data_IF_789948108693
#
_entry.id   IF_789948108693
#
_cell.length_a   1.000
_cell.length_b   1.000
_cell.length_c   1.000
_cell.angle_alpha   90.00
_cell.angle_beta   90.00
_cell.angle_gamma   90.00
#
_symmetry.space_group_name_H-M   'P 1'
#
loop_
_entity.id
_entity.type
_entity.pdbx_description
1 polymer ?
#
# COMPACT_ATOMS: atom_id res chain seq x y z
N UNK A 1 -41.26 27.14 -38.57
CA UNK A 1 -40.22 26.48 -37.34
C UNK A 1 -39.46 25.82 -37.52
N UNK A 2 -38.69 26.53 -36.40
CA UNK A 2 -36.74 26.09 -36.45
C UNK A 2 -36.52 25.24 -35.14
N UNK A 3 -36.08 24.23 -35.88
CA UNK A 3 -36.04 22.97 -35.07
C UNK A 3 -34.44 23.60 -33.74
N UNK A 4 -34.67 23.17 -32.77
CA UNK A 4 -33.43 23.35 -32.05
C UNK A 4 -33.04 21.91 -31.75
N UNK A 5 -31.87 21.61 -32.20
CA UNK A 5 -31.41 19.97 -31.70
C UNK A 5 -30.43 20.73 -30.86
N UNK A 6 -31.27 20.22 -29.14
CA UNK A 6 -30.24 20.65 -28.44
C UNK A 6 -29.35 19.19 -28.21
N UNK A 7 -27.65 19.53 -28.47
CA UNK A 7 -26.77 18.91 -28.36
C UNK A 7 -26.63 18.65 -26.48
N UNK A 8 -27.03 17.75 -26.30
CA UNK A 8 -27.10 17.51 -25.23
C UNK A 8 -25.46 16.79 -24.82
N UNK A 9 -24.26 17.40 -24.25
CA UNK A 9 -23.16 17.23 -24.08
C UNK A 9 -22.98 16.51 -22.93
N UNK A 10 -23.05 15.36 -23.00
CA UNK A 10 -22.98 14.23 -22.11
C UNK A 10 -21.18 14.78 -22.12
N UNK A 11 -21.05 15.09 -20.62
CA UNK A 11 -20.39 15.71 -19.80
C UNK A 11 -19.72 13.84 -19.09
N UNK A 12 -18.93 13.43 -20.04
CA UNK A 12 -18.09 12.14 -19.76
C UNK A 12 -17.17 12.55 -18.43
N UNK A 13 -16.91 11.85 -17.41
CA UNK A 13 -16.38 12.16 -16.05
C UNK A 13 -15.28 11.46 -16.50
N UNK A 14 -14.05 12.33 -16.32
CA UNK A 14 -12.64 11.48 -16.45
C UNK A 14 -12.32 10.21 -16.28
N UNK A 15 -13.01 9.44 -14.93
CA UNK A 15 -13.04 8.55 -14.32
C UNK A 15 -13.69 8.03 -15.26
N UNK A 16 -13.33 6.77 -15.45
CA UNK A 16 -14.24 5.45 -15.95
C UNK A 16 -14.32 4.62 -14.52
N UNK A 17 -15.38 3.75 -14.95
CA UNK A 17 -15.38 2.45 -14.45
C UNK A 17 -14.27 1.17 -14.56
N UNK A 18 -13.62 0.67 -14.27
CA UNK A 18 -12.81 -0.52 -14.46
C UNK A 18 -13.38 -1.25 -15.74
N UNK A 19 -13.10 -1.78 -16.39
CA UNK A 19 -13.63 -2.65 -17.46
C UNK A 19 -12.61 -3.85 -17.11
N UNK A 20 -14.23 -4.94 -16.43
CA UNK A 20 -13.75 -5.93 -16.04
C UNK A 20 -12.36 -6.85 -17.13
N UNK A 21 -12.59 -6.98 -18.00
CA UNK A 21 -11.86 -6.90 -19.34
C UNK A 21 -10.70 -7.17 -19.89
N UNK A 22 -10.51 -5.99 -19.28
CA UNK A 22 -8.88 -5.34 -19.64
C UNK A 22 -8.21 -6.69 -18.52
N UNK A 23 -7.26 -6.54 -19.87
CA UNK A 23 -5.43 -7.26 -19.40
C UNK A 23 -4.91 -6.49 -18.65
N UNK A 24 -3.91 -6.77 -17.40
CA UNK A 24 -3.19 -6.38 -16.99
C UNK A 24 -1.76 -7.05 -17.89
N UNK A 25 -1.16 -5.97 -17.91
CA UNK A 25 0.46 -5.94 -18.90
C UNK A 25 1.18 -5.51 -18.61
N UNK A 26 2.48 -5.79 -17.93
CA UNK A 26 3.50 -5.49 -17.73
C UNK A 26 4.45 -5.16 -18.45
N UNK A 27 5.64 -4.11 -18.76
CA UNK A 27 5.38 -2.55 -17.58
C UNK A 27 4.65 -1.90 -17.53
N UNK A 28 3.76 -2.06 -18.74
CA UNK A 28 2.54 -0.66 -18.95
C UNK A 28 2.05 -0.77 -17.40
N UNK A 29 1.15 -1.74 -16.79
CA UNK A 29 0.91 -1.99 -15.81
C UNK A 29 1.65 -1.57 -14.43
N UNK A 30 3.24 -1.25 -14.25
CA UNK A 30 3.27 -0.39 -13.22
C UNK A 30 2.92 1.15 -13.16
N UNK A 31 2.94 1.48 -14.20
CA UNK A 31 2.80 2.71 -14.39
C UNK A 31 1.26 3.40 -14.52
N UNK A 32 1.33 4.82 -14.54
CA UNK A 32 0.20 5.29 -13.91
C UNK A 32 -1.18 4.95 -14.94
N UNK A 33 -2.69 4.96 -13.96
CA UNK A 33 -3.53 5.15 -14.63
C UNK A 33 -4.35 5.89 -14.82
N UNK A 34 -4.61 7.29 -15.72
CA UNK A 34 -5.32 8.32 -15.39
C UNK A 34 -6.76 8.51 -15.16
N UNK A 35 -7.46 7.17 -15.91
CA UNK A 35 -8.77 7.58 -16.07
C UNK A 35 -8.81 6.56 -14.68
N UNK A 36 -8.25 6.34 -13.47
CA UNK A 36 -8.31 5.63 -12.29
C UNK A 36 -8.66 6.99 -11.51
N UNK A 37 -9.62 7.12 -10.84
CA UNK A 37 -9.67 7.90 -9.97
C UNK A 37 -8.16 8.23 -8.61
N UNK A 38 -8.41 7.26 -8.20
CA UNK A 38 -7.61 6.73 -7.24
C UNK A 38 -6.56 5.62 -7.55
N UNK A 39 -5.24 5.75 -7.21
CA UNK A 39 -3.92 5.31 -7.04
C UNK A 39 -2.91 4.91 -6.01
N UNK A 40 -2.02 4.52 -5.94
CA UNK A 40 -0.85 4.07 -4.90
C UNK A 40 -0.27 2.85 -5.74
N UNK A 41 1.38 3.30 -5.50
CA UNK A 41 2.53 2.38 -5.21
C UNK A 41 3.07 2.70 -4.15
N UNK A 42 3.00 1.68 -3.18
CA UNK A 42 3.10 1.18 -1.97
C UNK A 42 4.06 0.14 -2.00
N UNK A 43 5.69 0.51 -1.05
CA UNK A 43 6.58 -0.90 -0.91
C UNK A 43 6.68 -0.83 0.60
N UNK A 44 7.18 -1.79 1.03
CA UNK A 44 7.12 -1.86 2.63
C UNK A 44 8.45 -3.10 2.72
N UNK A 45 9.39 -3.14 3.69
CA UNK A 45 10.49 -4.05 3.88
C UNK A 45 11.08 -3.89 4.79
N UNK A 46 11.85 -4.99 5.49
CA UNK A 46 12.85 -5.19 6.22
C UNK A 46 13.75 -5.69 5.86
N UNK A 47 14.99 -4.63 6.30
CA UNK A 47 16.47 -4.85 6.27
C UNK A 47 17.02 -5.12 7.14
N UNK A 48 18.34 -5.69 6.89
CA UNK A 48 19.29 -5.56 7.83
C UNK A 48 20.83 -5.08 7.52
N UNK A 49 21.78 -4.60 8.29
CA UNK A 49 23.21 -3.85 7.79
C UNK A 49 23.67 -4.96 8.53
N UNK A 50 24.90 -4.91 8.13
CA UNK A 50 26.16 -5.96 7.93
C UNK A 50 26.36 -5.93 9.76
N UNK A 51 26.14 -5.30 10.30
CA UNK A 51 26.44 -5.91 11.22
C UNK A 51 25.20 -6.31 12.23
N UNK A 52 23.91 -6.90 12.14
CA UNK A 52 23.17 -7.11 12.15
C UNK A 52 22.04 -6.48 13.07
N UNK A 53 22.11 -4.91 12.41
CA UNK A 53 21.02 -4.32 13.12
C UNK A 53 19.72 -4.36 11.91
N UNK A 54 18.33 -4.58 12.64
CA UNK A 54 17.39 -4.70 11.37
C UNK A 54 16.70 -3.04 11.76
N UNK A 55 15.83 -3.24 10.62
CA UNK A 55 15.00 -1.63 10.40
C UNK A 55 13.95 -2.32 9.95
N UNK A 56 12.85 -1.39 9.93
CA UNK A 56 11.43 -1.56 8.66
C UNK A 56 11.54 -0.34 8.20
N UNK A 57 10.89 -0.89 6.72
CA UNK A 57 10.57 0.86 5.86
C UNK A 57 9.09 0.88 5.36
N UNK A 58 8.78 1.79 5.06
CA UNK A 58 7.64 2.09 4.17
C UNK A 58 8.01 3.21 3.54
N UNK A 59 7.64 3.10 1.97
CA UNK A 59 7.19 4.36 0.96
C UNK A 59 6.22 4.14 0.20
N UNK A 60 5.08 5.03 0.03
CA UNK A 60 3.45 5.23 -0.37
C UNK A 60 3.60 6.35 -1.15
N UNK A 61 3.57 6.17 -2.73
CA UNK A 61 2.84 7.48 -3.32
C UNK A 61 1.41 7.14 -4.18
N UNK A 62 1.18 8.47 -3.47
CA UNK A 62 -0.63 7.97 -3.92
C UNK A 62 -1.08 8.92 -5.12
N UNK A 63 -1.56 8.77 -5.87
CA UNK A 63 -1.99 10.00 -7.30
C UNK A 63 -3.64 9.70 -6.87
N UNK A 64 -4.21 11.13 -6.64
CA UNK A 64 -5.71 11.40 -6.36
C UNK A 64 -5.69 12.33 -7.48
N UNK A 65 -6.51 11.85 -8.77
CA UNK A 65 -7.50 13.03 -9.94
C UNK A 65 -8.16 13.35 -9.44
N UNK A 66 -8.06 14.96 -9.80
CA UNK A 66 -9.04 16.50 -9.63
C UNK A 66 -9.55 15.84 -11.32
N UNK A 67 -11.34 15.69 -10.66
CA UNK A 67 -12.00 16.20 -12.08
C UNK A 67 -12.08 17.84 -12.26
N UNK A 68 -10.97 18.34 -13.45
CA UNK A 68 -11.10 19.51 -13.75
C UNK A 68 -12.26 19.70 -14.80
N UNK A 69 -13.48 20.50 -14.70
CA UNK A 69 -14.26 20.30 -15.21
C UNK A 69 -14.10 21.15 -16.52
N UNK A 70 -14.22 20.87 -17.53
CA UNK A 70 -13.71 21.92 -18.69
C UNK A 70 -14.32 22.76 -19.17
N UNK A 71 -14.21 23.88 -18.39
CA UNK A 71 -14.98 25.14 -18.52
C UNK A 71 -14.45 25.33 -19.67
N UNK A 72 -15.20 24.72 -21.44
CA UNK A 72 -15.02 25.47 -22.62
C UNK A 72 -14.03 26.67 -22.95
N UNK A 73 -12.43 26.28 -23.20
CA UNK A 73 -11.65 27.56 -23.71
C UNK A 73 -10.66 27.70 -23.09
N UNK A 74 -9.90 27.17 -21.83
CA UNK A 74 -8.79 27.68 -21.38
C UNK A 74 -8.59 26.66 -20.16
N UNK A 75 -7.76 25.79 -20.52
CA UNK A 75 -6.79 24.86 -19.97
C UNK A 75 -6.43 25.62 -19.52
N UNK A 76 -5.78 26.12 -18.09
CA UNK A 76 -4.49 26.73 -17.67
C UNK A 76 -3.46 25.74 -17.63
N UNK A 77 -2.49 26.13 -18.30
CA UNK A 77 -1.45 25.61 -17.40
C UNK A 77 -0.83 25.30 -16.39
N UNK A 78 -1.54 26.09 -15.51
CA UNK A 78 -1.59 25.99 -13.98
C UNK A 78 -2.65 25.48 -13.72
N UNK A 79 -3.53 24.51 -14.18
CA UNK A 79 -4.79 23.94 -13.91
C UNK A 79 -4.07 22.16 -13.04
N UNK A 80 -4.36 21.99 -11.89
CA UNK A 80 -3.45 20.56 -11.56
C UNK A 80 -4.61 19.47 -11.97
N UNK A 81 -4.18 19.03 -12.65
CA UNK A 81 -4.80 17.24 -12.99
C UNK A 81 -4.98 16.47 -12.12
N UNK A 82 -3.87 16.22 -11.28
CA UNK A 82 -3.67 15.03 -9.91
C UNK A 82 -2.57 15.73 -8.89
N UNK A 83 -3.15 15.31 -7.48
CA UNK A 83 -2.62 14.96 -6.54
C UNK A 83 -1.49 13.67 -6.43
N UNK A 84 0.15 14.15 -6.19
CA UNK A 84 0.67 13.53 -6.05
C UNK A 84 1.09 13.31 -3.91
N UNK A 85 0.76 12.35 -3.43
CA UNK A 85 1.35 12.64 -2.33
C UNK A 85 2.44 11.20 -1.78
N UNK A 86 2.66 11.32 -0.88
CA UNK A 86 4.12 10.60 -0.67
C UNK A 86 4.13 10.32 0.78
N UNK A 87 4.14 8.95 1.51
CA UNK A 87 4.56 8.84 2.91
C UNK A 87 5.84 8.47 2.64
N UNK A 88 7.15 8.38 3.68
CA UNK A 88 8.28 7.61 3.85
C UNK A 88 8.38 7.17 5.54
N UNK A 89 8.31 6.23 6.03
CA UNK A 89 8.72 5.94 7.31
C UNK A 89 9.80 4.57 7.45
N UNK A 90 10.46 4.97 8.86
CA UNK A 90 11.55 4.00 8.89
C UNK A 90 11.29 3.63 10.72
N UNK A 91 11.37 2.07 10.48
CA UNK A 91 11.43 1.49 12.20
C UNK A 91 12.64 1.23 12.53
N UNK A 92 13.53 1.71 13.65
CA UNK A 92 14.47 1.16 14.34
C UNK A 92 14.20 0.49 15.49
N UNK A 93 13.93 -0.68 15.71
CA UNK A 93 13.50 -1.93 16.69
C UNK A 93 15.18 -1.57 18.28
N UNK A 94 16.18 -1.11 17.25
CA UNK A 94 17.20 -0.97 18.21
C UNK A 94 17.13 0.04 18.96
N UNK A 95 16.39 1.29 18.47
CA UNK A 95 16.36 2.67 19.11
C UNK A 95 15.39 2.80 19.53
N UNK A 96 14.20 1.51 19.17
CA UNK A 96 12.45 1.74 19.98
C UNK A 96 12.10 3.16 19.10
N UNK A 97 12.53 3.27 17.78
CA UNK A 97 12.02 4.51 16.68
C UNK A 97 11.14 4.28 15.93
N UNK A 98 10.23 4.63 15.19
CA UNK A 98 9.58 5.24 14.11
C UNK A 98 9.58 6.61 13.73
N UNK A 99 9.56 7.09 12.59
CA UNK A 99 9.87 8.27 12.16
C UNK A 99 9.23 8.12 10.46
N UNK A 100 8.71 8.90 10.38
CA UNK A 100 7.70 9.03 8.81
C UNK A 100 7.86 10.54 8.33
N UNK A 101 8.05 10.95 7.44
CA UNK A 101 7.47 12.49 6.35
C UNK A 101 6.98 11.97 5.61
N UNK A 102 5.71 13.16 5.27
CA UNK A 102 4.81 12.92 4.05
C UNK A 102 4.97 14.58 3.64
N UNK A 103 4.74 14.42 2.09
CA UNK A 103 4.81 15.46 1.10
C UNK A 103 3.60 15.19 0.19
N UNK A 104 3.34 16.27 -0.19
CA UNK A 104 2.06 16.57 -0.90
C UNK A 104 2.24 17.32 -2.58
N UNK A 105 2.24 17.43 -3.76
CA UNK A 105 2.68 18.18 -4.62
C UNK A 105 1.39 18.04 -5.81
N UNK A 106 1.42 18.85 -6.61
CA UNK A 106 0.36 18.99 -7.68
C UNK A 106 1.52 18.13 -9.07
N UNK A 107 0.82 17.83 -10.11
CA UNK A 107 1.21 18.05 -11.17
C UNK A 107 1.56 18.87 -11.96
N UNK A 108 2.92 19.28 -12.48
CA UNK A 108 3.35 20.03 -13.05
C UNK A 108 4.99 20.51 -12.35
N UNK A 109 5.66 21.58 -13.19
CA UNK A 109 7.08 22.08 -12.85
C UNK A 109 8.07 20.82 -12.61
N UNK A 110 7.53 19.42 -12.80
CA UNK A 110 8.64 18.31 -12.65
C UNK A 110 8.56 17.63 -11.20
N UNK A 111 7.89 18.74 -9.89
CA UNK A 111 7.76 18.25 -8.54
C UNK A 111 7.39 17.13 -8.51
N UNK A 112 6.08 16.47 -8.71
CA UNK A 112 5.80 15.47 -8.74
C UNK A 112 5.23 14.55 -10.14
N UNK A 113 4.82 13.52 -10.10
CA UNK A 113 4.28 12.73 -11.56
C UNK A 113 4.70 11.40 -11.35
N UNK A 114 4.07 10.81 -12.57
CA UNK A 114 4.12 9.10 -12.49
C UNK A 114 4.07 9.38 -14.19
N UNK A 115 5.21 7.98 -14.80
CA UNK A 115 4.73 7.55 -16.29
C UNK A 115 3.86 7.00 -16.65
N UNK A 116 3.02 6.81 -17.68
CA UNK A 116 1.52 5.93 -17.87
C UNK A 116 2.75 4.15 -18.42
N UNK A 117 3.63 4.73 -19.29
CA UNK A 117 4.00 3.69 -19.84
C UNK A 117 5.00 2.21 -18.97
N UNK A 118 5.44 2.67 -17.75
CA UNK A 118 5.95 2.23 -17.42
C UNK A 118 5.99 2.65 -15.56
N UNK A 119 7.07 1.95 -14.55
CA UNK A 119 7.01 2.31 -13.33
C UNK A 119 8.10 3.65 -13.17
N UNK A 120 7.87 4.71 -12.80
CA UNK A 120 8.57 5.86 -12.77
C UNK A 120 7.76 7.03 -12.25
N UNK A 121 7.75 6.93 -11.12
CA UNK A 121 7.32 7.84 -9.78
C UNK A 121 7.97 8.67 -9.09
N UNK A 122 7.77 9.88 -9.15
CA UNK A 122 8.49 11.20 -8.53
C UNK A 122 7.66 11.96 -7.26
N UNK A 123 8.07 12.16 -6.05
CA UNK A 123 7.74 13.22 -5.62
C UNK A 123 8.84 13.83 -4.87
N UNK A 124 9.19 15.21 -5.34
CA UNK A 124 10.54 15.78 -5.12
C UNK A 124 11.79 15.04 -5.60
N UNK A 125 12.44 14.59 -4.58
CA UNK A 125 13.90 14.00 -4.45
C UNK A 125 12.80 12.30 -3.97
N UNK A 126 11.81 12.04 -3.92
CA UNK A 126 11.87 10.63 -3.80
C UNK A 126 11.46 10.16 -4.61
N UNK A 127 11.70 9.01 -5.25
CA UNK A 127 11.29 8.02 -6.10
C UNK A 127 11.25 6.38 -6.18
N UNK A 128 10.36 5.96 -6.83
CA UNK A 128 10.54 4.50 -7.36
C UNK A 128 10.07 4.69 -8.85
N UNK A 129 11.11 3.80 -9.55
CA UNK A 129 11.55 3.31 -10.72
C UNK A 129 11.62 1.87 -11.38
N UNK A 130 11.41 1.81 -12.25
CA UNK A 130 11.89 0.72 -13.06
C UNK A 130 12.77 0.46 -13.83
N UNK A 131 13.76 -0.30 -13.58
CA UNK A 131 15.05 -0.85 -14.30
C UNK A 131 15.77 -1.25 -14.72
N UNK A 132 15.59 -2.10 -16.31
CA UNK A 132 16.17 -3.17 -16.37
C UNK A 132 15.01 -4.82 -15.74
N UNK A 133 14.12 -4.32 -15.38
CA UNK A 133 13.00 -5.50 -15.00
C UNK A 133 13.35 -4.94 -13.25
N UNK A 134 14.09 -4.52 -12.18
CA UNK A 134 14.19 -4.05 -11.30
C UNK A 134 14.02 -2.67 -10.65
N UNK A 135 13.49 -2.41 -9.68
CA UNK A 135 13.04 -1.40 -9.09
C UNK A 135 13.90 -0.84 -8.17
N UNK A 136 14.19 0.53 -8.59
CA UNK A 136 15.29 1.24 -7.71
C UNK A 136 14.03 2.29 -6.74
N UNK A 137 14.67 2.21 -5.96
CA UNK A 137 13.61 3.55 -4.68
C UNK A 137 14.83 4.04 -3.96
N UNK A 138 14.37 5.32 -3.71
CA UNK A 138 15.23 6.23 -3.09
C UNK A 138 14.04 7.22 -2.04
N UNK A 139 14.23 7.74 -0.60
CA UNK A 139 13.53 8.55 -0.14
C UNK A 139 14.39 8.96 1.44
N UNK A 140 14.30 9.82 1.40
CA UNK A 140 14.68 10.09 2.74
C UNK A 140 14.14 11.69 3.38
N UNK A 141 14.49 12.14 4.79
CA UNK A 141 14.09 13.60 5.07
C UNK A 141 14.78 13.48 6.43
N UNK A 142 15.38 14.84 6.95
CA UNK A 142 15.79 15.37 8.28
C UNK A 142 17.60 14.32 7.85
N UNK A 143 17.81 13.74 7.25
CA UNK A 143 19.23 13.04 7.58
C UNK A 143 19.18 11.51 7.48
N UNK A 144 18.15 10.85 7.40
CA UNK A 144 17.49 9.78 7.58
C UNK A 144 17.31 9.32 6.14
N UNK A 145 17.70 8.08 5.58
CA UNK A 145 17.18 7.73 4.14
C UNK A 145 17.10 6.48 3.53
N UNK A 146 16.79 5.78 2.86
CA UNK A 146 16.97 4.72 1.97
C UNK A 146 17.41 4.87 0.45
N UNK A 147 18.18 4.40 0.11
CA UNK A 147 18.49 3.63 -1.48
C UNK A 147 18.96 2.58 -1.58
N UNK A 148 17.64 1.83 -2.45
CA UNK A 148 17.51 0.60 -2.75
C UNK A 148 17.68 0.34 -4.22
N UNK A 149 17.74 -1.28 -4.14
CA UNK A 149 18.02 -1.52 -5.47
C UNK A 149 17.31 -3.29 -5.15
N UNK A 150 15.75 -3.19 -5.64
CA UNK A 150 14.83 -4.21 -5.29
C UNK A 150 14.55 -5.15 -6.69
N UNK A 151 14.92 -6.83 -6.46
CA UNK A 151 14.98 -7.49 -7.38
C UNK A 151 13.40 -8.46 -7.35
N UNK A 152 12.95 -8.48 -8.10
CA UNK A 152 12.17 -9.67 -8.18
C UNK A 152 12.13 -11.07 -8.17
N UNK A 153 11.79 -11.40 -6.93
CA UNK A 153 12.48 -13.11 -7.16
C UNK A 153 10.95 -13.86 -7.23
N UNK A 154 9.77 -12.93 -7.58
CA UNK A 154 8.60 -14.12 -8.13
C UNK A 154 7.81 -13.15 -9.18
N UNK A 155 6.88 -13.79 -9.95
CA UNK A 155 5.91 -13.18 -11.01
C UNK A 155 5.18 -11.80 -9.85
N UNK A 156 4.40 -11.63 -10.70
CA UNK A 156 3.65 -10.40 -10.49
C UNK A 156 2.15 -11.19 -10.08
N UNK A 157 1.66 -10.85 -8.84
CA UNK A 157 0.26 -11.41 -8.27
C UNK A 157 -0.31 -10.68 -8.88
N UNK A 158 -1.81 -11.03 -9.41
CA UNK A 158 -3.02 -10.29 -9.45
C UNK A 158 -3.67 -11.12 -8.22
N UNK A 159 -4.51 -10.02 -7.83
CA UNK A 159 -5.58 -10.19 -6.64
C UNK A 159 -6.75 -10.13 -7.22
N UNK A 160 -7.52 -11.22 -6.59
CA UNK A 160 -9.49 -11.18 -7.08
C UNK A 160 -9.07 -12.13 -8.11
N UNK A 161 -10.21 -11.71 -9.07
CA UNK A 161 -10.91 -12.10 -10.43
C UNK A 161 -9.58 -11.55 -11.76
N UNK A 162 -8.52 -11.78 -11.93
CA UNK A 162 -7.33 -11.28 -12.90
C UNK A 162 -6.99 -10.11 -12.39
N UNK A 163 -6.84 -9.78 -11.39
CA UNK A 163 -6.50 -8.52 -10.65
C UNK A 163 -7.51 -7.47 -10.19
N UNK A 164 -8.98 -8.00 -10.17
CA UNK A 164 -9.93 -6.75 -9.94
C UNK A 164 -10.41 -7.54 -8.41
N UNK A 165 -10.45 -6.46 -7.46
CA UNK A 165 -10.51 -6.66 -5.95
C UNK A 165 -11.48 -6.24 -5.35
N UNK A 166 -12.50 -6.76 -5.16
CA UNK A 166 -13.90 -5.87 -4.33
C UNK A 166 -13.38 -5.56 -3.12
N UNK A 167 -14.04 -4.55 -2.83
CA UNK A 167 -13.89 -3.58 -1.64
C UNK A 167 -15.17 -3.55 -1.23
N UNK A 168 -16.37 -3.60 -1.29
CA UNK A 168 -17.34 -3.22 -1.45
C UNK A 168 -18.77 -4.15 -1.99
N UNK A 169 -20.06 -3.83 -1.76
CA UNK A 169 -21.21 -4.59 -2.56
C UNK A 169 -21.46 -3.83 -3.20
N UNK A 170 -21.15 -2.35 -3.43
CA UNK A 170 -21.62 -1.36 -4.67
C UNK A 170 -20.41 -1.88 -6.28
N UNK A 171 -21.42 -1.85 -7.00
CA UNK A 171 -20.12 -1.78 -8.31
C UNK A 171 -19.19 -1.55 -8.74
N UNK A 172 -19.02 -0.68 -8.16
CA UNK A 172 -17.71 0.07 -8.15
C UNK A 172 -16.89 0.45 -6.67
N UNK A 173 -17.08 -0.11 -5.85
CA UNK A 173 -15.91 -0.70 -4.76
C UNK A 173 -15.05 -1.51 -5.36
N UNK A 174 -14.66 -1.48 -6.21
CA UNK A 174 -13.51 -2.39 -6.49
C UNK A 174 -12.06 -1.65 -6.94
N UNK A 175 -11.40 -2.30 -7.14
CA UNK A 175 -9.83 -1.83 -7.50
C UNK A 175 -9.05 -2.68 -8.68
N UNK A 176 -7.68 -2.28 -9.16
CA UNK A 176 -7.47 -3.40 -9.50
C UNK A 176 -5.82 -3.60 -8.93
N UNK A 177 -5.26 -4.47 -8.41
CA UNK A 177 -5.00 -4.85 -7.29
C UNK A 177 -3.54 -5.67 -8.01
N UNK A 178 -2.53 -5.55 -7.99
CA UNK A 178 -1.42 -6.25 -8.44
C UNK A 178 -0.30 -6.39 -7.03
N UNK A 179 0.25 -6.94 -6.70
CA UNK A 179 1.82 -7.32 -5.75
C UNK A 179 3.06 -8.10 -6.63
N UNK A 180 4.08 -7.49 -6.43
CA UNK A 180 5.31 -8.44 -6.09
C UNK A 180 6.06 -8.31 -4.96
N UNK A 181 5.59 -9.53 -4.45
CA UNK A 181 5.67 -10.18 -3.32
C UNK A 181 6.88 -10.71 -2.51
N UNK A 182 7.74 -10.53 -3.33
CA UNK A 182 9.23 -11.07 -2.25
C UNK A 182 9.92 -10.24 -3.97
N UNK A 183 10.79 -9.06 -2.94
CA UNK A 183 11.51 -8.17 -3.83
C UNK A 183 13.21 -8.19 -2.65
N UNK A 184 14.26 -8.94 -3.63
CA UNK A 184 15.21 -8.80 -2.78
C UNK A 184 15.62 -7.61 -2.76
N UNK A 185 16.43 -7.44 -1.66
CA UNK A 185 16.48 -5.51 -1.37
C UNK A 185 17.93 -5.69 -0.93
N UNK A 186 18.65 -4.67 -1.56
CA UNK A 186 20.31 -4.25 -1.89
C UNK A 186 20.49 -2.98 -1.33
N UNK A 187 21.49 -2.09 -0.80
CA UNK A 187 21.15 -0.85 -0.95
C UNK A 187 22.00 -0.04 0.49
N UNK A 188 21.58 0.87 0.57
CA UNK A 188 21.95 1.81 1.40
C UNK A 188 21.10 2.81 2.21
N UNK A 189 21.11 2.24 4.25
CA UNK A 189 20.31 2.87 4.92
C UNK A 189 21.39 4.11 5.06
N UNK A 190 20.75 5.73 5.27
CA UNK A 190 21.28 6.80 5.58
C UNK A 190 20.65 6.92 7.28
N UNK A 191 21.34 7.57 8.30
CA UNK A 191 21.02 7.70 9.45
C UNK A 191 21.67 8.67 10.07
N UNK A 192 21.37 10.13 10.46
CA UNK A 192 22.08 11.10 10.72
C UNK A 192 23.88 11.27 9.95
N UNK A 193 23.13 11.42 8.54
CA UNK A 193 24.17 11.48 7.72
C UNK A 193 24.99 10.24 7.41
N UNK A 194 25.16 9.05 8.43
CA UNK A 194 25.78 7.83 7.87
C UNK A 194 25.12 7.17 7.32
N UNK A 195 25.92 6.42 6.18
CA UNK A 195 25.21 5.38 5.64
C UNK A 195 25.88 3.90 5.66
N UNK A 196 25.12 3.10 5.92
CA UNK A 196 25.84 1.55 5.80
C UNK A 196 24.94 0.40 5.09
N UNK A 197 25.70 -0.19 4.73
CA UNK A 197 24.97 -1.12 3.62
C UNK A 197 23.69 -1.96 4.25
N UNK A 198 23.11 -2.50 3.44
CA UNK A 198 21.65 -3.09 3.67
C UNK A 198 21.58 -3.73 2.99
N UNK A 199 20.52 -5.32 3.37
CA UNK A 199 19.85 -6.05 2.31
C UNK A 199 18.71 -6.67 3.22
N UNK A 200 17.82 -7.23 2.39
CA UNK A 200 16.63 -7.87 3.31
C UNK A 200 15.88 -8.29 2.02
N UNK A 201 14.44 -8.46 2.32
CA UNK A 201 13.53 -8.31 1.35
C UNK A 201 12.13 -7.76 1.56
N UNK A 202 11.56 -7.33 0.55
CA UNK A 202 10.48 -6.39 0.23
C UNK A 202 9.44 -7.00 -0.41
N UNK A 203 8.29 -5.84 -0.19
CA UNK A 203 6.68 -6.31 -0.83
C UNK A 203 6.57 -4.93 -1.65
N UNK A 204 5.80 -5.29 -2.69
CA UNK A 204 5.17 -4.01 -3.62
C UNK A 204 4.20 -4.33 -4.04
N UNK A 205 2.96 -3.41 -3.62
CA UNK A 205 1.77 -3.45 -3.98
C UNK A 205 1.74 -1.98 -4.86
N UNK A 206 0.97 -2.64 -6.55
CA UNK A 206 -0.03 -1.27 -7.35
C UNK A 206 -1.26 -1.54 -7.11
N UNK A 207 -2.33 -0.57 -6.51
CA UNK A 207 -3.76 -0.48 -6.94
C UNK A 207 -4.21 0.76 -7.27
N UNK A 208 -5.46 0.49 -8.29
CA UNK A 208 -6.03 1.49 -8.97
C UNK A 208 -7.43 1.30 -9.03
N UNK A 209 -7.86 2.40 -9.36
CA UNK A 209 -9.74 2.80 -9.39
C UNK A 209 -10.01 3.97 -8.91
N UNK A 210 -11.75 3.23 -8.39
CA UNK A 210 -12.21 4.43 -8.03
C UNK A 210 -12.00 5.26 -6.43
N UNK A 211 -11.56 4.57 -5.57
CA UNK A 211 -11.15 4.85 -4.48
C UNK A 211 -12.23 4.40 -3.54
N UNK A 212 -13.30 3.92 -4.22
CA UNK A 212 -14.30 3.42 -2.77
C UNK A 212 -14.39 1.91 -2.92
N UNK A 213 -14.93 2.20 -1.06
CA UNK A 213 -14.83 1.13 -0.52
C UNK A 213 -16.30 1.23 0.40
N UNK A 214 -16.56 0.04 0.43
CA UNK A 214 -18.36 -0.35 1.03
C UNK A 214 -18.82 0.83 2.30
N UNK A 215 -19.80 1.30 2.11
CA UNK A 215 -20.50 2.55 2.80
C UNK A 215 -20.65 2.16 4.14
N UNK A 216 -20.68 0.47 4.69
CA UNK A 216 -20.43 0.59 6.02
C UNK A 216 -19.14 -0.03 6.51
N UNK A 217 -18.26 0.13 5.62
CA UNK A 217 -16.81 -0.01 5.82
C UNK A 217 -15.92 1.07 6.95
N UNK A 218 -15.71 0.67 8.19
CA UNK A 218 -14.73 1.33 9.29
C UNK A 218 -13.53 1.45 8.53
N UNK A 219 -12.94 0.14 8.20
CA UNK A 219 -11.44 0.36 7.82
C UNK A 219 -11.17 -0.79 7.68
N UNK A 220 -9.25 -1.13 7.40
CA UNK A 220 -9.16 -1.98 6.95
C UNK A 220 -8.00 -2.94 7.66
N UNK A 221 -7.38 -4.02 7.84
CA UNK A 221 -5.80 -4.48 8.22
C UNK A 221 -5.16 -5.50 7.06
N UNK A 222 -4.38 -4.55 6.63
CA UNK A 222 -3.63 -5.28 5.70
C UNK A 222 -2.31 -6.22 6.38
N UNK A 223 -1.89 -7.29 5.79
CA UNK A 223 -0.92 -8.16 6.06
C UNK A 223 -0.30 -8.21 5.11
N UNK A 224 1.13 -8.45 4.96
CA UNK A 224 2.13 -8.69 4.11
C UNK A 224 3.17 -10.19 4.70
N UNK A 225 3.28 -10.96 4.94
CA UNK A 225 4.55 -11.89 5.21
C UNK A 225 4.83 -12.47 4.19
N UNK A 226 6.52 -12.60 4.59
CA UNK A 226 7.29 -13.28 4.21
C UNK A 226 7.95 -14.09 5.08
N UNK A 227 7.87 -16.10 4.76
CA UNK A 227 7.42 -16.48 5.63
C UNK A 227 8.94 -17.68 4.97
N UNK A 228 9.67 -17.78 6.40
CA UNK A 228 11.22 -18.78 5.80
C UNK A 228 10.99 -19.79 4.85
N UNK A 229 10.10 -20.48 4.86
CA UNK A 229 9.51 -21.53 3.85
C UNK A 229 9.53 -20.94 2.31
N UNK A 230 9.99 -19.95 2.46
CA UNK A 230 9.76 -19.05 0.95
C UNK A 230 8.58 -19.15 0.58
N UNK A 231 7.09 -19.51 1.13
CA UNK A 231 6.04 -18.69 0.68
C UNK A 231 5.89 -17.51 1.35
N UNK A 232 4.92 -16.63 0.47
CA UNK A 232 3.84 -15.39 0.96
C UNK A 232 2.79 -15.29 1.12
N UNK A 233 2.00 -14.56 1.57
CA UNK A 233 0.61 -14.52 2.34
C UNK A 233 0.30 -12.92 2.58
N UNK A 234 -0.66 -12.44 1.32
CA UNK A 234 -0.95 -11.16 1.69
C UNK A 234 -2.18 -11.40 2.20
N UNK A 235 -2.85 -10.77 2.81
CA UNK A 235 -4.75 -10.75 3.53
C UNK A 235 -4.98 -9.32 3.78
N UNK A 236 -5.74 -9.38 3.44
CA UNK A 236 -6.65 -7.88 4.10
C UNK A 236 -8.30 -8.25 4.41
N UNK A 237 -8.20 -7.65 6.07
CA UNK A 237 -9.52 -7.91 6.36
C UNK A 237 -10.31 -6.90 6.03
N UNK A 238 -11.02 -5.97 5.28
CA UNK A 238 -12.21 -5.59 5.55
C UNK A 238 -13.18 -5.10 6.46
N UNK A 239 -13.10 -4.37 7.57
CA UNK A 239 -13.50 -4.47 8.90
C UNK A 239 -15.00 -3.23 8.88
N UNK A 240 -16.72 -3.86 8.89
CA UNK A 240 -17.56 -3.60 8.90
C UNK A 240 -17.60 -2.43 10.58
N UNK A 241 -18.61 -1.80 10.88
CA UNK A 241 -18.86 -0.99 11.59
C UNK A 241 -18.71 -1.38 12.79
N UNK A 242 -19.45 -2.79 12.68
CA UNK A 242 -19.59 -3.49 13.72
C UNK A 242 -18.35 -3.98 14.42
N UNK A 243 -17.12 -3.82 13.80
CA UNK A 243 -15.82 -4.11 14.15
C UNK A 243 -15.48 -5.84 13.35
N UNK A 244 -16.41 -6.70 13.20
CA UNK A 244 -15.66 -7.89 12.43
C UNK A 244 -15.83 -7.53 11.25
N UNK A 245 -14.88 -8.76 10.71
CA UNK A 245 -14.33 -8.73 9.28
C UNK A 245 -15.40 -8.86 8.15
N UNK A 246 -15.69 -7.94 6.82
CA UNK A 246 -16.64 -8.43 6.20
C UNK A 246 -16.03 -9.71 5.37
N UNK A 247 -17.52 -9.78 4.37
CA UNK A 247 -17.10 -11.00 2.85
C UNK A 247 -16.11 -10.29 2.11
N UNK A 248 -15.47 -8.93 1.91
CA UNK A 248 -15.00 -8.34 0.83
C UNK A 248 -13.47 -8.33 1.25
N UNK A 249 -13.31 -9.47 3.02
CA UNK A 249 -11.98 -9.78 3.59
C UNK A 249 -11.27 -11.41 1.67
N UNK A 250 -9.83 -10.54 1.39
CA UNK A 250 -9.63 -11.84 1.22
C UNK A 250 -8.09 -11.47 1.15
N UNK A 251 -7.37 -12.58 0.38
CA UNK A 251 -6.35 -12.98 0.63
C UNK A 251 -5.29 -13.64 -0.83
N UNK A 252 -3.99 -13.97 -0.73
CA UNK A 252 -3.69 -14.85 -1.79
C UNK A 252 -2.46 -15.21 -0.55
N UNK A 253 -1.93 -16.31 -0.96
CA UNK A 253 -1.01 -17.44 -0.54
C UNK A 253 -0.61 -17.92 -1.91
N UNK A 254 1.00 -17.02 -1.88
CA UNK A 254 1.82 -17.25 -3.11
C UNK A 254 2.74 -18.25 -2.44
N UNK A 255 2.91 -19.60 -3.01
CA UNK A 255 3.70 -20.23 -3.22
C UNK A 255 5.25 -19.94 -3.48
N UNK A 256 6.12 -21.15 -2.82
CA UNK A 256 7.57 -20.98 -3.20
C UNK A 256 7.84 -20.72 -4.93
N UNK A 257 7.16 -21.30 -5.27
CA UNK A 257 7.29 -21.37 -6.90
C UNK A 257 6.54 -20.14 -7.60
N UNK A 258 5.85 -18.96 -6.56
CA UNK A 258 5.44 -18.32 -7.23
C UNK A 258 3.60 -17.98 -7.31
N UNK A 259 3.06 -19.78 -7.61
CA UNK A 259 2.07 -19.78 -7.75
C UNK A 259 1.14 -19.10 -6.81
N UNK A 260 0.24 -18.36 -7.48
CA UNK A 260 -0.59 -18.00 -6.46
C UNK A 260 -1.96 -18.76 -6.00
N UNK A 261 -2.75 -19.04 -4.51
CA UNK A 261 -3.67 -19.47 -4.70
C UNK A 261 -4.90 -18.57 -3.57
N UNK A 262 -5.57 -17.95 -4.46
CA UNK A 262 -6.63 -17.51 -3.69
C UNK A 262 -7.46 -17.43 -2.61
N UNK A 263 -7.66 -16.51 -1.64
CA UNK A 263 -7.91 -16.96 -0.36
C UNK A 263 -9.12 -16.26 0.09
N UNK A 264 -10.43 -16.78 -0.12
CA UNK A 264 -11.91 -16.29 0.18
C UNK A 264 -11.72 -16.22 1.95
N UNK A 265 -12.90 -14.79 2.65
CA UNK A 265 -12.58 -14.21 3.88
C UNK A 265 -13.04 -15.46 4.63
N UNK A 266 -13.47 -16.86 4.02
CA UNK A 266 -13.43 -18.03 5.27
C UNK A 266 -12.16 -18.85 5.10
N UNK A 267 -11.44 -18.60 4.33
CA UNK A 267 -10.50 -19.54 4.46
C UNK A 267 -9.19 -19.15 5.27
N UNK A 268 -9.64 -17.91 6.27
CA UNK A 268 -8.40 -17.42 6.78
C UNK A 268 -8.88 -16.77 8.11
N UNK A 269 -8.13 -16.79 9.33
CA UNK A 269 -8.73 -16.04 10.24
C UNK A 269 -7.04 -15.24 11.03
N UNK A 270 -8.07 -13.88 11.71
CA UNK A 270 -7.03 -13.10 11.91
C UNK A 270 -7.51 -12.51 14.02
N UNK A 271 -7.14 -13.35 14.73
CA UNK A 271 -7.38 -13.30 16.14
C UNK A 271 -6.45 -12.40 16.57
N UNK A 272 -6.99 -11.02 17.39
CA UNK A 272 -6.19 -9.97 17.77
C UNK A 272 -6.03 -10.59 19.18
N UNK A 273 -5.04 -10.56 19.56
CA UNK A 273 -4.69 -10.57 21.76
C UNK A 273 -3.87 -10.19 22.32
N UNK A 274 -3.50 -8.89 21.64
CA UNK A 274 -3.28 -7.55 22.40
C UNK A 274 -3.49 -6.21 21.41
N UNK A 275 -3.18 -5.41 22.80
CA UNK A 275 -4.03 -4.00 21.54
C UNK A 275 -3.02 -2.69 22.10
N UNK A 276 -2.41 -1.92 21.69
CA UNK A 276 -1.33 -0.69 21.99
C UNK A 276 -2.39 0.57 21.69
N UNK A 277 -2.78 1.59 22.46
CA UNK A 277 -3.41 2.89 22.46
C UNK A 277 -1.85 3.68 22.25
N UNK A 278 -2.55 4.86 21.11
CA UNK A 278 -1.59 5.74 20.79
C UNK A 278 -1.70 7.13 21.82
N UNK A 279 -1.13 7.32 22.18
CA UNK A 279 -0.91 8.68 23.08
C UNK A 279 -1.30 9.92 22.28
N UNK A 280 -0.65 10.12 20.54
CA UNK A 280 -1.06 11.06 19.96
C UNK A 280 -2.26 11.25 19.70
N UNK A 281 -3.05 9.96 19.16
CA UNK A 281 -4.21 9.78 18.05
C UNK A 281 -5.38 9.50 18.97
N UNK A 282 -5.45 9.14 20.32
CA UNK A 282 -6.11 7.90 21.13
C UNK A 282 -6.76 6.52 20.63
N UNK A 283 -6.11 6.17 19.52
CA UNK A 283 -6.40 5.28 18.54
C UNK A 283 -6.25 4.06 19.25
N UNK A 284 -6.94 2.92 19.35
CA UNK A 284 -6.77 1.92 20.07
C UNK A 284 -6.66 0.47 18.64
N UNK A 285 -5.16 0.52 18.47
CA UNK A 285 -4.74 -0.90 17.44
C UNK A 285 -4.77 -1.98 18.43
N UNK A 286 -4.94 -2.97 17.32
CA UNK A 286 -4.41 -4.32 17.69
C UNK A 286 -2.73 -4.50 17.19
N UNK A 287 -2.25 -4.94 18.73
CA UNK A 287 -0.72 -5.37 18.58
C UNK A 287 -0.01 -6.20 18.76
N UNK A 288 -1.14 -7.41 18.39
CA UNK A 288 -0.56 -8.95 18.31
C UNK A 288 -1.87 -9.65 17.54
N UNK A 289 -1.56 -10.41 16.63
CA UNK A 289 -2.41 -11.05 15.90
C UNK A 289 -1.82 -12.88 15.80
N UNK A 290 -2.60 -13.71 16.05
CA UNK A 290 -2.44 -15.03 15.38
C UNK A 290 -3.41 -15.00 14.31
N UNK A 291 -2.41 -15.72 13.07
CA UNK A 291 -2.81 -15.57 11.96
C UNK A 291 -2.82 -17.31 11.32
N UNK A 292 -4.16 -18.02 10.95
CA UNK A 292 -4.14 -18.96 10.59
C UNK A 292 -4.89 -19.24 9.43
N UNK A 293 -4.37 -19.93 8.41
CA UNK A 293 -4.59 -20.55 7.16
C UNK A 293 -5.20 -21.95 7.38
N UNK A 294 -5.75 -22.70 7.52
CA UNK A 294 -5.77 -23.72 7.69
C UNK A 294 -5.57 -24.88 6.61
N UNK A 295 -6.23 -24.72 5.61
CA UNK A 295 -6.10 -25.59 4.19
C UNK A 295 -4.33 -25.22 4.08
N UNK A 296 -3.67 -24.83 4.45
CA UNK A 296 -2.68 -24.56 3.81
C UNK A 296 -1.41 -25.02 5.00
N UNK A 297 -1.97 -25.27 6.09
CA UNK A 297 -1.19 -25.69 7.30
C UNK A 297 -0.45 -24.21 8.15
N UNK A 298 -1.02 -23.15 7.85
CA UNK A 298 -0.52 -21.68 8.15
C UNK A 298 -1.42 -21.32 9.51
N UNK A 299 -0.72 -21.59 10.50
CA UNK A 299 -0.66 -20.99 12.48
C UNK A 299 0.60 -20.09 12.51
N UNK A 300 0.70 -18.75 12.36
CA UNK A 300 1.43 -18.04 13.18
C UNK A 300 0.99 -16.88 13.73
N UNK A 301 1.75 -16.39 14.64
CA UNK A 301 2.17 -15.22 15.51
C UNK A 301 2.57 -14.29 15.19
N UNK A 302 1.75 -13.04 14.46
CA UNK A 302 2.69 -11.93 14.05
C UNK A 302 2.34 -10.77 15.25
N UNK A 303 3.90 -9.54 15.46
CA UNK A 303 3.26 -8.79 16.58
C UNK A 303 4.50 -7.52 15.69
N UNK A 304 3.92 -6.35 16.42
CA UNK A 304 5.30 -5.43 16.28
C UNK A 304 6.94 -5.17 16.52
N UNK A 305 7.56 -4.95 15.81
CA UNK A 305 9.13 -4.46 16.16
C UNK A 305 8.96 -3.31 17.75
N UNK A 306 8.23 -2.44 16.98
CA UNK A 306 7.66 -1.25 17.67
C UNK A 306 6.21 -0.96 18.00
N UNK A 307 5.68 -0.55 19.37
CA UNK A 307 4.63 -0.66 19.25
C UNK A 307 3.94 0.80 18.58
N UNK A 308 4.42 1.97 18.40
CA UNK A 308 4.00 2.95 18.42
C UNK A 308 4.82 3.34 16.62
N UNK A 309 3.77 2.53 15.71
CA UNK A 309 4.12 3.09 14.52
C UNK A 309 2.72 3.16 13.42
N UNK A 310 2.69 4.49 14.51
CA UNK A 310 1.15 5.57 14.12
C UNK A 310 1.63 6.13 13.06
N UNK A 311 1.19 6.62 11.96
CA UNK A 311 1.45 7.98 11.09
C UNK A 311 0.37 8.65 11.04
N UNK A 312 0.75 9.93 11.55
CA UNK A 312 -0.59 11.29 11.53
C UNK A 312 -0.31 12.53 10.73
N UNK A 313 -0.83 11.86 9.27
CA UNK A 313 -0.97 12.31 8.28
C UNK A 313 -1.13 14.18 8.00
N UNK A 314 -0.71 14.90 9.02
CA UNK A 314 -1.94 16.43 8.90
C UNK A 314 -1.93 17.40 7.17
N UNK A 315 -0.53 16.99 6.42
CA UNK A 315 -0.03 17.90 5.59
C UNK A 315 -0.55 16.86 4.42
N UNK A 316 -0.56 15.83 4.30
CA UNK A 316 -0.99 15.28 3.22
C UNK A 316 -2.56 14.53 3.05
N UNK A 317 -2.63 12.99 3.53
CA UNK A 317 -3.67 12.83 3.02
C UNK A 317 -4.69 12.94 4.32
N UNK A 318 -4.56 13.52 5.69
CA UNK A 318 -5.30 13.59 6.96
C UNK A 318 -5.62 12.27 7.37
N UNK A 319 -5.34 11.31 6.87
CA UNK A 319 -5.65 9.73 7.70
C UNK A 319 -4.26 9.64 9.03
N UNK A 320 -4.88 8.91 9.68
CA UNK A 320 -4.21 8.85 10.87
C UNK A 320 -4.71 6.99 10.60
N UNK A 321 -3.11 6.29 10.60
CA UNK A 321 -2.79 5.08 10.27
C UNK A 321 -1.80 4.65 11.10
N UNK A 322 -1.83 3.02 11.40
CA UNK A 322 -0.97 2.46 11.94
C UNK A 322 -0.13 1.73 10.56
N UNK A 323 0.97 1.34 10.43
CA UNK A 323 1.91 1.00 9.45
C UNK A 323 3.26 0.12 10.38
N UNK A 324 3.53 -0.75 10.30
CA UNK A 324 4.93 -1.54 11.22
C UNK A 324 5.33 -2.63 10.23
N UNK A 325 6.59 -2.58 10.37
CA UNK A 325 7.06 -3.71 11.22
C UNK A 325 6.89 -4.55 11.88
N UNK A 326 6.65 -6.13 11.57
CA UNK A 326 6.65 -6.75 12.46
C UNK A 326 6.83 -8.52 12.36
N UNK A 327 7.20 -9.29 13.64
CA UNK A 327 8.12 -10.90 13.03
C UNK A 327 6.82 -11.59 13.39
N UNK A 328 7.16 -12.67 12.78
CA UNK A 328 6.32 -13.84 12.35
C UNK A 328 6.68 -14.86 13.26
N UNK A 329 6.29 -15.62 14.12
CA UNK A 329 6.45 -16.48 15.12
C UNK A 329 5.36 -17.77 14.98
N UNK A 330 6.12 -18.89 15.50
CA UNK A 330 4.95 -19.78 15.84
C UNK A 330 4.32 -19.34 17.20
N UNK A 331 2.43 -19.74 17.07
CA UNK A 331 1.67 -19.36 18.31
C UNK A 331 1.96 -19.75 19.68
N UNK A 332 2.38 -18.76 20.77
CA UNK A 332 2.70 -18.76 22.08
C UNK A 332 4.31 -18.65 22.10
N UNK A 333 4.40 -17.73 20.37
CA UNK A 333 6.31 -17.18 21.45
C UNK A 333 7.20 -18.31 20.46
N UNK A 334 6.92 -18.96 19.58
CA UNK A 334 7.80 -20.67 19.29
C UNK A 334 8.95 -19.41 18.35
N UNK A 335 9.34 -20.71 18.07
CA UNK A 335 10.73 -20.08 16.73
C UNK A 335 10.26 -19.50 15.67
N UNK A 336 11.31 -18.72 14.70
CA UNK A 336 10.74 -17.17 14.23
C UNK A 336 10.25 -18.70 12.66
N UNK A 337 9.20 -17.57 12.34
CA UNK A 337 9.02 -18.46 11.15
C UNK A 337 8.88 -17.66 9.85
N UNK A 338 9.15 -16.31 9.99
CA UNK A 338 9.18 -14.91 9.18
C UNK A 338 9.59 -14.05 9.61
N UNK A 339 8.88 -12.92 8.43
CA UNK A 339 9.33 -11.37 9.06
C UNK A 339 7.51 -10.80 8.18
N UNK A 340 7.18 -9.98 8.86
CA UNK A 340 5.72 -9.49 8.35
C UNK A 340 6.01 -7.53 8.19
N UNK A 341 4.97 -7.33 7.21
CA UNK A 341 4.60 -5.87 7.22
C UNK A 341 3.12 -6.04 7.69
N UNK A 342 2.51 -4.59 8.33
CA UNK A 342 0.64 -4.56 8.75
C UNK A 342 0.77 -3.30 8.21
N UNK A 343 -0.59 -2.91 7.85
CA UNK A 343 -0.98 -1.45 7.62
C UNK A 343 -2.39 -1.77 8.05
N UNK A 344 -3.33 -0.83 9.29
CA UNK A 344 -4.12 -1.15 9.98
C UNK A 344 -4.74 0.64 9.88
N UNK A 345 -5.85 0.78 8.90
CA UNK A 345 -6.58 2.36 9.09
C UNK A 345 -7.82 2.23 10.22
N UNK A 346 -8.29 3.02 10.19
CA UNK A 346 -9.78 3.60 10.82
C UNK A 346 -10.31 3.08 12.25
N UNK A 347 -8.91 3.35 13.17
CA UNK A 347 -8.92 2.97 14.55
C UNK A 347 -8.84 4.42 15.30
N UNK A 348 -8.54 5.65 14.75
CA UNK A 348 -8.24 6.70 15.32
C UNK A 348 -9.37 7.44 15.33
N UNK A 349 -10.53 7.17 15.48
CA UNK A 349 -11.97 8.28 15.12
C UNK A 349 -12.39 8.04 13.72
N UNK A 350 -13.23 8.50 13.94
CA UNK A 350 -14.31 8.99 12.15
C UNK A 350 -13.97 10.44 11.42
N UNK A 351 -13.47 9.40 10.89
CA UNK A 351 -12.49 10.70 9.79
C UNK A 351 -11.21 10.06 9.24
N UNK A 352 -10.66 8.89 10.00
CA UNK A 352 -9.73 7.98 9.57
C UNK A 352 -9.57 7.78 8.41
N UNK A 353 -10.52 7.72 7.71
CA UNK A 353 -10.41 6.81 6.39
C UNK A 353 -10.35 8.10 5.41
N UNK A 354 -10.38 9.63 5.63
CA UNK A 354 -10.31 10.54 4.85
C UNK A 354 -10.66 11.02 3.38
N UNK A 355 -10.05 10.76 2.43
CA UNK A 355 -10.17 10.48 0.78
C UNK A 355 -10.69 8.99 -0.04
N UNK A 356 -11.11 8.45 1.11
CA UNK A 356 -11.29 6.67 0.49
C UNK A 356 -12.79 6.69 0.78
N UNK A 357 -13.79 7.97 1.24
CA UNK A 357 -15.34 7.99 1.32
C UNK A 357 -15.98 9.28 0.51
#
# INVERSE_FOLDING_TARGET
>A
MKNFVLALLLLTSRFGSLDPKQKISFPRDHGSHDDARVEWWYVTGQLETASGKRLGYQLTFFRTGIESSPKAGRASAFAARDLFLAHFALTDPAAGTFRFAERMHRTGFGAAGAREDRLDVVNEDWRLEEVGGRFVLAAGDGGDGISLLLTPEKPPVLHGEGGLSRKGPEPDAVSRYVSLTRLRSEGWWTSRGKSESVSGLSWFDHEWGSGRIGKDTAGWDWFALHLLDGRDLMLYRMRGAGGGGTPYSSGTLVEKDGRAVPLAAADFTIDETARWKSARSGGNYPARWVVRVPRSGIAVEVFPLVGDQELVTEKSTRVTYWEGACDVTAPGGGAPLGRAYVEMTGYAGPGALGAFR
#
